data_IF_337286425791
#
_entry.id   IF_337286425791
#
_cell.length_a   1.000
_cell.length_b   1.000
_cell.length_c   1.000
_cell.angle_alpha   90.00
_cell.angle_beta   90.00
_cell.angle_gamma   90.00
#
_symmetry.space_group_name_H-M   'P 1'
#
loop_
_entity.id
_entity.type
_entity.pdbx_description
1 polymer ?
#
# COMPACT_ATOMS: atom_id res chain seq x y z
N UNK A 1 22.04 3.94 -38.23
CA UNK A 1 20.82 4.00 -38.00
C UNK A 1 19.71 3.62 -37.31
N UNK A 2 20.52 1.81 -37.12
CA UNK A 2 19.56 0.65 -36.51
C UNK A 2 20.00 0.98 -34.94
N UNK A 3 21.30 1.51 -34.34
CA UNK A 3 21.23 1.62 -32.85
C UNK A 3 20.89 2.42 -32.67
N UNK A 4 20.50 3.56 -33.13
CA UNK A 4 19.75 5.24 -32.63
C UNK A 4 18.41 4.56 -32.70
N UNK A 5 17.80 3.54 -33.37
CA UNK A 5 16.41 3.47 -33.25
C UNK A 5 16.08 2.11 -31.80
N UNK A 6 17.29 1.33 -31.77
CA UNK A 6 17.27 1.01 -30.63
C UNK A 6 17.37 2.17 -28.83
N UNK A 7 18.07 2.69 -29.30
CA UNK A 7 18.22 3.75 -27.77
C UNK A 7 16.87 4.53 -27.63
N UNK A 8 16.28 4.54 -28.71
CA UNK A 8 14.76 6.14 -28.93
C UNK A 8 13.45 4.69 -28.32
N UNK A 9 13.75 3.76 -28.71
CA UNK A 9 12.62 2.42 -28.20
C UNK A 9 12.80 2.26 -26.87
N UNK A 10 14.20 2.17 -25.71
CA UNK A 10 14.15 1.85 -24.37
C UNK A 10 13.69 3.21 -23.86
N UNK A 11 14.05 4.22 -24.48
CA UNK A 11 13.87 5.75 -23.77
C UNK A 11 12.37 6.33 -23.66
N UNK A 12 11.54 5.53 -24.44
CA UNK A 12 9.72 5.31 -24.65
C UNK A 12 8.94 4.53 -23.23
N UNK A 13 9.72 4.24 -22.54
CA UNK A 13 9.14 3.28 -21.74
C UNK A 13 8.01 4.67 -20.68
N UNK A 14 7.54 4.79 -20.64
CA UNK A 14 6.52 5.90 -19.39
C UNK A 14 6.72 5.26 -17.92
N UNK A 15 7.13 5.95 -17.31
CA UNK A 15 7.16 5.61 -15.45
C UNK A 15 5.83 4.99 -15.19
N UNK A 16 5.68 4.20 -14.30
CA UNK A 16 4.65 3.62 -13.79
C UNK A 16 4.21 4.42 -12.45
N UNK A 17 3.51 4.95 -12.25
CA UNK A 17 2.97 5.61 -10.68
C UNK A 17 2.31 4.27 -10.04
N UNK A 18 3.02 3.82 -8.87
CA UNK A 18 2.49 3.09 -7.72
C UNK A 18 1.92 3.85 -6.83
N UNK A 19 0.45 3.47 -6.89
CA UNK A 19 -0.58 3.82 -5.56
C UNK A 19 0.40 4.01 -4.37
N UNK A 20 0.18 4.87 -3.02
CA UNK A 20 1.11 4.92 -1.80
C UNK A 20 -0.15 3.12 -1.54
N UNK A 21 0.39 2.60 -0.54
CA UNK A 21 0.36 1.59 -0.11
C UNK A 21 -0.73 1.61 1.07
N UNK A 22 -1.84 0.96 0.45
CA UNK A 22 -2.93 1.03 1.94
C UNK A 22 -2.69 0.15 3.04
N UNK A 23 -2.72 1.33 4.14
CA UNK A 23 -2.56 0.53 6.06
C UNK A 23 -3.97 0.70 6.38
N UNK A 24 -3.79 -0.50 7.19
CA UNK A 24 -4.87 -1.25 8.31
C UNK A 24 -4.62 -0.99 9.75
N UNK A 25 -5.51 -0.92 10.91
CA UNK A 25 -5.98 -1.22 11.55
C UNK A 25 -6.33 -2.49 11.88
N UNK A 26 -5.34 -3.63 12.87
CA UNK A 26 -5.37 -4.79 12.72
C UNK A 26 -5.70 -5.14 14.60
N UNK A 27 -6.45 -5.88 15.22
CA UNK A 27 -6.94 -6.14 16.32
C UNK A 27 -6.81 -7.20 16.78
N UNK A 28 -5.59 -7.16 18.17
CA UNK A 28 -5.29 -8.66 18.31
C UNK A 28 -6.34 -9.67 18.60
N UNK A 29 -5.64 -10.99 18.38
CA UNK A 29 -7.02 -12.13 19.13
C UNK A 29 -7.17 -12.12 20.24
N UNK A 30 -5.77 -12.20 20.99
CA UNK A 30 -5.98 -12.22 22.21
C UNK A 30 -5.52 -11.27 23.10
N UNK A 31 -5.53 -9.71 22.82
CA UNK A 31 -5.25 -8.64 24.11
C UNK A 31 -6.26 -7.68 23.25
N UNK A 32 -6.06 -6.61 23.92
CA UNK A 32 -6.78 -5.96 23.74
C UNK A 32 -5.86 -4.95 22.41
N UNK A 33 -4.65 -5.20 22.20
CA UNK A 33 -3.40 -4.69 21.27
C UNK A 33 -4.00 -4.43 20.36
N UNK A 34 -4.01 -3.21 18.97
CA UNK A 34 -4.08 -3.11 17.57
C UNK A 34 -2.56 -2.32 16.99
N UNK A 35 -2.25 -3.23 16.34
CA UNK A 35 -1.00 -2.49 15.04
C UNK A 35 -1.49 -1.64 14.30
N UNK A 36 -0.85 -0.94 13.19
CA UNK A 36 -1.36 -0.42 11.66
C UNK A 36 -0.19 -1.36 10.98
N UNK A 37 -0.30 -1.82 10.10
CA UNK A 37 0.60 -2.82 8.76
C UNK A 37 -0.65 -2.92 7.95
N UNK A 38 -0.06 -2.80 6.53
CA UNK A 38 -0.38 -3.16 5.41
C UNK A 38 -0.83 -4.56 5.25
N UNK A 39 -0.43 -5.66 5.73
CA UNK A 39 -0.88 -6.70 5.84
C UNK A 39 -1.12 -7.75 6.89
N UNK A 40 -1.73 -8.88 7.16
CA UNK A 40 -2.46 -8.94 7.90
C UNK A 40 -1.08 -9.62 8.83
N UNK A 41 -0.74 -9.58 10.80
CA UNK A 41 0.55 -9.71 11.04
C UNK A 41 0.30 -11.29 11.67
N UNK A 42 -0.97 -12.00 11.38
CA UNK A 42 -1.33 -13.61 11.22
C UNK A 42 -2.33 -13.96 10.98
N UNK A 43 -2.48 -14.81 11.21
CA UNK A 43 -4.07 -15.35 10.64
C UNK A 43 -5.17 -15.10 11.57
N UNK A 44 -5.07 -15.33 13.17
CA UNK A 44 -5.74 -14.94 14.02
C UNK A 44 -6.03 -13.52 13.80
N UNK A 45 -5.78 -12.33 13.58
CA UNK A 45 -5.71 -10.78 14.04
C UNK A 45 -6.77 -10.23 12.57
N UNK A 46 -7.80 -9.49 13.34
CA UNK A 46 -9.10 -8.63 12.42
C UNK A 46 -8.74 -8.03 11.96
N UNK A 47 -8.75 -7.11 10.77
CA UNK A 47 -9.04 -6.14 10.37
C UNK A 47 -10.23 -5.40 10.72
N UNK A 48 -9.96 -4.14 11.31
CA UNK A 48 -10.82 -3.18 11.69
C UNK A 48 -11.07 -1.99 11.36
N UNK A 49 -9.83 -1.37 10.74
CA UNK A 49 -10.13 0.04 10.32
C UNK A 49 -9.20 0.31 9.38
N UNK A 50 -9.28 1.46 7.93
CA UNK A 50 -8.41 1.46 7.14
C UNK A 50 -9.67 1.30 5.44
N UNK A 51 -8.99 1.77 4.48
CA UNK A 51 -7.64 2.12 3.98
C UNK A 51 -6.94 3.56 4.59
N UNK A 52 -5.97 3.41 5.70
CA UNK A 52 -5.39 4.56 5.59
C UNK A 52 -3.87 4.98 4.63
N UNK A 53 -3.82 5.80 4.85
CA UNK A 53 -2.35 6.53 3.47
C UNK A 53 -1.03 6.40 4.19
N UNK A 54 -1.16 5.95 5.61
CA UNK A 54 0.26 6.31 6.08
C UNK A 54 0.12 5.21 7.15
N UNK A 55 1.49 4.98 7.53
CA UNK A 55 2.28 3.65 8.71
C UNK A 55 1.81 3.54 9.99
N UNK A 56 0.87 5.03 10.24
CA UNK A 56 0.81 5.65 11.32
C UNK A 56 -0.67 5.28 11.84
N UNK A 57 -1.63 5.07 10.44
CA UNK A 57 -3.12 5.00 10.69
C UNK A 57 -3.71 6.43 11.02
N UNK A 58 -2.98 7.38 11.01
CA UNK A 58 -3.38 8.50 11.40
C UNK A 58 -3.99 9.84 10.78
N UNK A 59 -3.89 9.47 9.44
CA UNK A 59 -4.19 10.02 8.31
C UNK A 59 -5.61 10.15 8.09
N UNK A 60 -6.68 10.61 7.38
CA UNK A 60 -8.43 10.40 7.38
C UNK A 60 -7.98 9.20 6.67
N UNK A 61 -8.99 8.22 6.76
CA UNK A 61 -9.24 6.85 6.01
C UNK A 61 -9.60 7.10 4.71
N UNK A 62 -9.71 6.40 3.41
CA UNK A 62 -9.97 6.88 2.53
C UNK A 62 -11.49 6.85 2.38
N UNK A 63 -12.13 7.77 1.62
CA UNK A 63 -13.65 7.93 1.85
C UNK A 63 -14.01 6.11 1.22
N UNK A 64 -14.80 6.19 1.71
CA UNK A 64 -15.71 4.89 1.13
C UNK A 64 -16.71 5.37 0.50
N UNK A 65 -16.76 5.29 -0.98
CA UNK A 65 -17.68 5.42 -2.05
C UNK A 65 -18.83 4.73 -1.54
#
# INVERSE_FOLDING_TARGET
>A
MLFALSLLFALAVPPVEAAPAPWYVWASPSSEHRVCAQTSPGAAWRKVAGPYRNAACRAAPYPTR
#
